data_IF_352716736731
#
_entry.id   IF_352716736731
#
_cell.length_a   1.000
_cell.length_b   1.000
_cell.length_c   1.000
_cell.angle_alpha   90.00
_cell.angle_beta   90.00
_cell.angle_gamma   90.00
#
_symmetry.space_group_name_H-M   'P 1'
#
loop_
_entity.id
_entity.type
_entity.pdbx_description
1 polymer ?
#
# COMPACT_ATOMS: atom_id res chain seq x y z
N UNK A 1 -17.53 19.47 -2.60
CA UNK A 1 -17.67 19.04 -1.11
C UNK A 1 -17.44 19.60 -0.04
N UNK A 2 -17.50 19.74 0.85
CA UNK A 2 -16.63 19.78 2.10
C UNK A 2 -14.96 18.84 2.66
N UNK A 3 -14.35 19.43 3.01
CA UNK A 3 -13.14 18.84 3.00
C UNK A 3 -13.19 17.75 4.33
N UNK A 4 -13.72 17.91 5.20
CA UNK A 4 -14.31 17.00 6.31
C UNK A 4 -15.12 16.05 5.62
N UNK A 5 -15.51 16.30 4.74
CA UNK A 5 -16.37 14.74 4.32
C UNK A 5 -15.80 13.85 3.43
N UNK A 6 -15.53 14.86 2.88
CA UNK A 6 -13.75 13.74 1.39
C UNK A 6 -12.95 12.73 2.47
N UNK A 7 -12.50 13.38 3.89
CA UNK A 7 -11.43 12.63 4.80
C UNK A 7 -12.61 11.66 4.96
N UNK A 8 -13.70 11.63 5.58
CA UNK A 8 -14.35 10.79 5.73
C UNK A 8 -15.06 9.88 4.98
N UNK A 9 -15.50 10.25 3.97
CA UNK A 9 -15.92 9.10 2.80
C UNK A 9 -14.06 8.32 2.63
N UNK A 10 -13.37 9.07 2.44
CA UNK A 10 -11.85 8.20 1.89
C UNK A 10 -11.53 7.19 3.23
N UNK A 11 -11.59 7.72 4.31
CA UNK A 11 -11.25 6.70 5.57
C UNK A 11 -12.28 5.79 5.42
N UNK A 12 -13.57 5.72 5.47
CA UNK A 12 -14.60 4.71 5.47
C UNK A 12 -14.29 3.72 4.13
N UNK A 13 -14.41 4.49 2.99
CA UNK A 13 -14.29 3.51 1.41
C UNK A 13 -13.07 2.75 1.78
N UNK A 14 -11.59 3.31 1.87
CA UNK A 14 -10.52 2.83 2.42
C UNK A 14 -10.77 1.62 3.27
N UNK A 15 -11.28 1.75 4.51
CA UNK A 15 -11.06 0.73 5.06
C UNK A 15 -12.29 -0.35 4.70
N UNK A 16 -13.16 -0.06 4.65
CA UNK A 16 -14.20 -1.14 3.95
C UNK A 16 -13.63 -1.64 2.39
N UNK A 17 -13.23 -1.72 1.90
CA UNK A 17 -12.39 -2.34 1.10
C UNK A 17 -11.02 -3.11 1.36
N UNK A 18 -10.68 -2.57 1.97
CA UNK A 18 -9.07 -3.63 2.87
C UNK A 18 -9.86 -4.02 3.71
N UNK A 19 -10.81 -4.33 4.40
CA UNK A 19 -10.99 -5.30 5.30
C UNK A 19 -11.97 -6.07 4.73
N UNK A 20 -12.83 -5.80 3.87
CA UNK A 20 -13.28 -6.97 3.18
C UNK A 20 -12.87 -7.83 1.98
N UNK A 21 -12.20 -7.33 1.72
CA UNK A 21 -10.90 -7.64 1.19
C UNK A 21 -10.01 -9.21 1.66
N UNK A 22 -9.76 -8.29 3.18
CA UNK A 22 -9.12 -9.28 4.10
C UNK A 22 -9.94 -10.09 4.20
N UNK A 23 -11.08 -10.22 4.30
CA UNK A 23 -12.14 -11.55 4.59
C UNK A 23 -12.13 -12.08 3.31
N UNK A 24 -12.32 -12.06 2.42
CA UNK A 24 -12.29 -12.67 1.42
C UNK A 24 -10.87 -13.51 1.20
N UNK A 25 -10.05 -13.13 1.70
CA UNK A 25 -8.61 -13.88 1.51
C UNK A 25 -8.71 -14.41 3.02
N UNK A 26 -9.40 -14.50 3.95
CA UNK A 26 -9.81 -15.65 5.42
C UNK A 26 -8.58 -15.10 6.22
N UNK A 27 -8.24 -13.73 5.95
CA UNK A 27 -7.55 -12.90 7.40
C UNK A 27 -7.40 -13.82 8.94
N UNK A 28 -6.96 -14.10 9.30
CA UNK A 28 -7.27 -14.31 11.07
C UNK A 28 -8.58 -12.57 11.84
N UNK A 29 -8.91 -13.18 12.57
CA UNK A 29 -9.77 -11.90 12.89
C UNK A 29 -9.02 -10.99 13.47
N UNK A 30 -8.20 -11.90 14.68
CA UNK A 30 -7.09 -11.04 15.29
C UNK A 30 -6.18 -9.55 14.95
N UNK A 31 -6.22 -9.85 13.09
CA UNK A 31 -5.62 -8.99 12.50
C UNK A 31 -6.33 -8.02 11.89
N UNK A 32 -7.18 -8.44 11.43
CA UNK A 32 -8.20 -7.95 10.77
C UNK A 32 -8.62 -6.04 10.50
N UNK A 33 -8.59 -5.89 11.80
CA UNK A 33 -8.18 -4.27 11.86
C UNK A 33 -6.95 -3.41 11.44
N UNK A 34 -6.06 -5.02 11.82
CA UNK A 34 -4.70 -3.93 11.69
C UNK A 34 -4.49 -3.66 10.45
N UNK A 35 -5.40 -4.30 9.01
CA UNK A 35 -5.45 -4.85 7.67
C UNK A 35 -5.63 -3.57 7.00
N UNK A 36 -7.51 -3.57 8.17
CA UNK A 36 -8.20 -2.51 7.25
C UNK A 36 -7.22 -1.00 7.83
N UNK A 37 -7.23 -0.84 8.86
CA UNK A 37 -6.18 0.42 9.39
C UNK A 37 -4.50 0.75 8.24
N UNK A 38 -4.58 -0.56 8.06
CA UNK A 38 -3.02 -0.19 7.01
C UNK A 38 -3.08 0.26 5.64
N UNK A 39 -4.81 -0.45 5.45
CA UNK A 39 -5.48 0.19 3.99
C UNK A 39 -5.84 2.00 4.09
N UNK A 40 -6.46 2.30 5.04
CA UNK A 40 -7.04 3.62 5.29
C UNK A 40 -5.50 4.91 5.51
N UNK A 41 -4.24 3.96 5.97
CA UNK A 41 -3.09 4.90 5.76
C UNK A 41 -2.23 4.93 4.82
N UNK A 42 -2.28 3.76 3.85
CA UNK A 42 -1.74 4.65 2.52
C UNK A 42 -2.96 4.76 1.39
N UNK A 43 -3.88 4.44 1.65
CA UNK A 43 -4.70 5.65 0.82
C UNK A 43 -4.69 7.01 1.35
N UNK A 44 -4.85 7.39 2.40
CA UNK A 44 -4.75 8.97 2.79
C UNK A 44 -3.61 9.67 2.40
N UNK A 45 -2.09 8.52 2.47
CA UNK A 45 -1.36 9.29 1.94
C UNK A 45 -1.18 9.35 0.62
N UNK A 46 -0.86 7.92 -0.33
CA UNK A 46 -1.68 8.27 -1.56
C UNK A 46 -2.78 9.56 -2.34
N UNK A 47 -3.89 9.74 -1.40
CA UNK A 47 -5.01 10.99 -1.89
C UNK A 47 -4.04 12.44 -1.34
N UNK A 48 -3.29 12.26 -0.17
CA UNK A 48 -2.92 14.37 0.42
C UNK A 48 -1.75 14.22 -0.83
N UNK A 49 -1.07 13.15 -1.81
CA UNK A 49 0.29 12.97 -2.29
C UNK A 49 -0.22 13.81 -3.08
N UNK A 50 -1.65 13.00 -3.89
CA UNK A 50 -2.30 13.42 -5.06
C UNK A 50 -2.94 14.83 -4.93
N UNK A 51 -3.43 15.47 -4.01
CA UNK A 51 -4.05 16.77 -3.55
C UNK A 51 -2.66 17.85 -3.66
N UNK A 52 -1.49 17.49 -3.50
CA UNK A 52 -0.39 17.83 -3.51
C UNK A 52 0.39 18.18 -5.12
N UNK A 53 0.09 17.59 -6.13
CA UNK A 53 -0.22 17.76 -7.50
C UNK A 53 1.26 17.13 -7.16
N UNK A 54 1.57 15.47 -6.87
CA UNK A 54 3.06 15.02 -6.89
C UNK A 54 2.88 13.92 -8.24
N UNK A 55 1.88 13.90 -8.69
CA UNK A 55 1.11 13.12 -9.69
C UNK A 55 0.90 11.58 -9.48
N UNK A 56 0.87 10.64 -10.60
CA UNK A 56 0.45 9.53 -10.17
C UNK A 56 1.66 8.40 -9.80
N UNK A 57 2.71 8.26 -10.18
CA UNK A 57 4.05 7.57 -10.06
C UNK A 57 3.74 7.64 -8.25
N UNK A 58 4.45 9.30 -7.82
CA UNK A 58 5.07 9.27 -7.02
C UNK A 58 3.95 9.10 -5.86
N UNK A 59 2.42 9.66 -5.86
CA UNK A 59 1.63 9.31 -5.08
C UNK A 59 1.25 7.75 -4.50
N UNK A 60 1.40 7.24 -5.97
CA UNK A 60 1.68 5.79 -5.45
C UNK A 60 2.40 4.70 -5.03
N UNK A 61 4.21 5.30 -5.06
CA UNK A 61 5.07 4.79 -4.57
C UNK A 61 4.78 5.38 -3.06
N UNK A 62 4.27 6.61 -2.58
CA UNK A 62 4.51 7.00 -0.51
C UNK A 62 3.01 6.02 -0.51
N UNK A 63 2.49 5.73 -1.50
CA UNK A 63 1.13 4.86 -0.48
C UNK A 63 1.17 3.25 -0.28
N UNK A 64 2.37 2.93 -1.21
CA UNK A 64 2.64 1.70 -1.26
C UNK A 64 3.78 1.52 -0.20
N UNK A 65 4.70 2.57 -0.02
CA UNK A 65 5.81 2.24 0.79
C UNK A 65 5.30 2.54 2.09
N UNK A 66 4.25 3.00 2.94
CA UNK A 66 3.94 2.88 3.68
C UNK A 66 3.15 1.63 4.13
N UNK A 67 2.43 1.07 2.78
CA UNK A 67 2.08 -0.46 3.35
C UNK A 67 2.85 -1.25 3.37
N UNK A 68 4.26 -0.91 3.04
CA UNK A 68 5.83 -2.00 3.45
C UNK A 68 6.04 -1.63 4.47
N UNK A 69 6.20 -0.65 5.12
CA UNK A 69 6.62 -0.11 6.57
C UNK A 69 5.66 -0.47 7.79
N UNK A 70 3.90 -0.02 7.50
CA UNK A 70 3.21 -0.99 8.39
C UNK A 70 2.98 -2.18 8.28
N UNK A 71 3.16 -2.96 7.60
CA UNK A 71 2.85 -4.49 7.07
C UNK A 71 3.72 -5.53 7.85
N UNK A 72 5.36 -4.40 7.94
CA UNK A 72 6.67 -5.14 8.76
C UNK A 72 6.38 -4.91 10.21
N UNK A 73 6.03 -3.64 10.55
CA UNK A 73 5.74 -3.42 11.75
C UNK A 73 4.39 -4.09 12.69
N UNK A 74 3.23 -4.03 11.53
CA UNK A 74 2.36 -4.95 12.19
C UNK A 74 2.96 -6.48 12.32
N UNK A 75 3.23 -7.06 11.20
CA UNK A 75 3.73 -8.33 11.40
C UNK A 75 4.53 -8.78 12.65
N UNK A 76 5.37 -8.26 12.48
CA UNK A 76 6.39 -8.23 14.51
C UNK A 76 5.49 -8.18 15.24
N UNK A 77 4.57 -7.24 15.53
CA UNK A 77 3.85 -6.95 16.92
C UNK A 77 3.05 -8.54 17.07
N UNK A 78 2.33 -8.87 15.67
CA UNK A 78 1.04 -9.89 15.66
C UNK A 78 1.59 -11.43 15.35
N UNK A 79 3.56 -11.22 15.41
CA UNK A 79 3.68 -12.54 15.30
C UNK A 79 3.05 -13.32 14.23
N UNK A 80 2.75 -12.48 12.76
CA UNK A 80 2.44 -13.13 11.69
C UNK A 80 2.60 -12.59 10.50
N UNK A 81 2.91 -13.12 9.32
CA UNK A 81 3.24 -12.77 8.09
C UNK A 81 3.02 -11.58 7.63
N UNK A 82 3.52 -10.83 7.23
CA UNK A 82 3.57 -9.53 6.61
C UNK A 82 2.52 -9.17 5.76
N UNK A 83 2.53 -10.59 4.35
CA UNK A 83 1.59 -10.76 3.37
C UNK A 83 0.31 -10.09 3.83
N UNK A 84 0.00 -10.84 5.33
CA UNK A 84 -1.22 -11.20 5.85
C UNK A 84 -1.83 -9.47 5.90
N UNK A 85 -0.78 -8.36 5.41
CA UNK A 85 -1.18 -6.66 5.56
C UNK A 85 -0.91 -6.16 4.47
N UNK A 86 0.01 -6.82 3.46
CA UNK A 86 0.41 -5.87 2.45
C UNK A 86 -1.04 -6.32 1.38
N UNK A 87 -1.33 -7.70 1.14
CA UNK A 87 -2.36 -7.91 0.44
C UNK A 87 -3.75 -7.00 0.53
N UNK A 88 -3.95 -7.33 1.76
CA UNK A 88 -5.44 -6.08 2.06
C UNK A 88 -5.41 -4.38 2.00
N UNK A 89 -4.08 -4.41 2.27
CA UNK A 89 -3.69 -2.90 2.51
C UNK A 89 -3.94 -1.93 0.96
N UNK A 90 -3.01 -2.85 -0.03
CA UNK A 90 -2.49 -2.42 -1.31
C UNK A 90 -3.77 -2.24 -2.58
N UNK A 91 -5.10 -3.31 -1.93
CA UNK A 91 -6.49 -3.12 -2.53
C UNK A 91 -6.99 -1.89 -3.45
N UNK A 92 -7.13 -0.36 -2.37
CA UNK A 92 -7.45 0.50 -2.82
C UNK A 92 -6.43 1.67 -3.67
N UNK A 93 -5.33 0.91 -3.84
CA UNK A 93 -4.14 1.43 -4.89
C UNK A 93 -3.80 0.60 -5.88
N UNK A 94 -4.50 -0.56 -5.86
CA UNK A 94 -4.29 -1.21 -7.52
C UNK A 94 -5.21 -0.53 -8.72
N UNK A 95 -4.63 -0.33 -9.52
CA UNK A 95 -4.75 0.12 -11.13
C UNK A 95 -5.67 -1.08 -11.80
N UNK A 96 -7.00 -1.10 -10.86
CA UNK A 96 -8.21 -2.33 -11.38
C UNK A 96 -9.07 -1.59 -13.07
N UNK A 97 -9.48 -0.39 -12.71
CA UNK A 97 -10.18 0.11 -13.63
C UNK A 97 -9.61 0.56 -14.82
N UNK A 98 -7.96 1.10 -14.93
CA UNK A 98 -7.55 1.26 -16.02
C UNK A 98 -7.02 -0.11 -17.04
N UNK A 99 -6.88 -1.56 -15.99
CA UNK A 99 -6.57 -2.58 -15.83
C UNK A 99 -7.82 -3.43 -16.80
N UNK A 100 -8.68 -3.27 -16.54
CA UNK A 100 -10.13 -3.33 -17.57
C UNK A 100 -10.85 -2.53 -18.69
N UNK A 101 -10.14 -1.28 -18.58
CA UNK A 101 -10.37 -0.20 -19.42
C UNK A 101 -9.13 -0.86 -20.67
N UNK A 102 -7.89 -1.34 -20.54
CA UNK A 102 -6.97 -1.50 -21.40
C UNK A 102 -7.48 -3.07 -22.74
N UNK A 103 -7.92 -3.99 -21.31
CA UNK A 103 -8.68 -4.78 -22.26
C UNK A 103 -9.94 -4.75 -23.25
N UNK A 104 -10.69 -3.93 -22.80
CA UNK A 104 -12.04 -3.27 -23.30
C UNK A 104 -11.62 -3.10 -24.59
N UNK A 105 -10.47 -1.72 -24.35
CA UNK A 105 -9.99 -0.51 -25.74
C UNK A 105 -9.75 -1.66 -26.86
N UNK A 106 -8.55 -2.69 -26.34
CA UNK A 106 -8.10 -3.59 -27.33
C UNK A 106 -9.18 -4.16 -27.86
N UNK A 107 -10.26 -4.84 -27.45
CA UNK A 107 -10.93 -5.53 -27.77
C UNK A 107 -12.43 -5.24 -28.39
N UNK A 108 -12.34 -3.69 -28.33
CA UNK A 108 -13.06 -3.06 -29.29
C UNK A 108 -12.19 -2.07 -30.72
N UNK A 109 -10.77 -2.31 -30.31
CA UNK A 109 -10.04 -1.69 -31.96
C UNK A 109 -9.29 -0.19 -31.68
N UNK A 110 -9.85 0.18 -30.63
CA UNK A 110 -9.42 1.02 -30.01
C UNK A 110 -7.98 1.22 -29.34
N UNK A 111 -7.03 1.29 -30.31
CA UNK A 111 -5.58 1.02 -29.82
C UNK A 111 -4.84 2.34 -28.97
N UNK A 112 -5.84 3.42 -29.24
CA UNK A 112 -5.17 4.89 -28.62
C UNK A 112 -5.43 4.81 -26.78
N UNK A 113 -6.76 4.04 -26.63
CA UNK A 113 -7.78 4.28 -25.76
C UNK A 113 -6.50 3.41 -24.99
N UNK A 114 -6.46 1.93 -25.51
CA UNK A 114 -5.58 1.01 -24.97
C UNK A 114 -4.64 1.19 -24.42
N UNK A 115 -3.33 1.48 -25.21
CA UNK A 115 -2.03 2.60 -24.74
C UNK A 115 -2.32 3.11 -23.70
N UNK A 116 -3.01 4.22 -23.63
CA UNK A 116 -3.37 4.96 -22.53
C UNK A 116 -3.44 4.59 -21.55
N UNK A 117 -4.53 3.28 -21.08
CA UNK A 117 -4.79 2.37 -20.08
C UNK A 117 -3.57 1.66 -19.44
N UNK A 118 -3.15 0.86 -20.81
CA UNK A 118 -1.91 -0.12 -20.05
C UNK A 118 -0.90 0.85 -19.86
N UNK A 119 -0.74 2.20 -20.41
CA UNK A 119 0.43 2.94 -19.97
C UNK A 119 0.70 3.48 -18.29
N UNK A 120 -0.78 3.76 -18.28
CA UNK A 120 -1.03 4.05 -16.49
C UNK A 120 -1.22 2.55 -15.63
N UNK A 121 -1.70 1.11 -16.23
CA UNK A 121 -1.50 0.12 -15.42
C UNK A 121 -0.17 0.10 -14.95
N UNK A 122 0.58 -0.05 -16.44
CA UNK A 122 2.45 -0.23 -16.05
C UNK A 122 2.85 0.62 -15.05
N UNK A 123 2.56 2.05 -15.00
CA UNK A 123 2.82 3.25 -14.39
C UNK A 123 2.84 2.72 -12.66
N UNK A 124 1.50 2.76 -12.67
CA UNK A 124 0.93 2.47 -11.17
C UNK A 124 1.42 1.61 -10.31
N UNK A 125 1.16 0.46 -11.43
CA UNK A 125 1.80 -1.16 -10.53
C UNK A 125 3.16 -0.72 -10.23
N UNK A 126 3.90 -0.67 -11.54
CA UNK A 126 5.42 -0.32 -11.27
C UNK A 126 5.82 1.15 -9.70
N UNK A 127 4.88 1.20 -9.87
CA UNK A 127 5.63 2.64 -8.40
C UNK A 127 5.26 2.12 -6.85
N UNK A 128 3.86 0.75 -7.26
CA UNK A 128 3.37 0.08 -5.96
C UNK A 128 4.75 -0.59 -5.41
N UNK A 129 5.46 -1.43 -6.63
CA UNK A 129 6.19 -2.49 -6.26
C UNK A 129 7.93 -1.95 -6.02
N UNK A 130 7.65 -0.89 -6.61
CA UNK A 130 8.86 0.04 -6.19
C UNK A 130 9.03 0.47 -4.49
N UNK A 131 7.96 1.38 -4.49
CA UNK A 131 7.27 1.73 -3.01
C UNK A 131 7.56 0.85 -1.87
N UNK A 132 7.00 -0.50 -2.37
CA UNK A 132 7.06 -1.81 -1.73
C UNK A 132 8.17 -2.01 -1.01
N UNK A 133 9.18 -2.23 -2.19
CA UNK A 133 10.66 -2.54 -2.25
C UNK A 133 11.64 -2.12 -1.97
N UNK A 134 11.38 -0.50 -1.67
CA UNK A 134 12.16 0.59 -1.06
C UNK A 134 11.84 0.47 0.70
N UNK A 135 10.56 0.09 0.54
CA UNK A 135 10.13 0.46 2.28
C UNK A 135 10.75 -1.10 3.01
N UNK A 136 10.73 -2.39 2.52
CA UNK A 136 11.09 -3.21 2.76
C UNK A 136 12.89 -3.35 3.21
N UNK A 137 13.53 -2.38 2.25
CA UNK A 137 14.62 -2.22 2.27
C UNK A 137 15.16 -1.07 4.15
N UNK A 138 14.06 -0.16 3.92
CA UNK A 138 14.67 0.72 5.05
C UNK A 138 14.05 0.68 6.11
N UNK A 139 13.34 -0.59 6.31
CA UNK A 139 12.86 -1.64 7.50
C UNK A 139 13.93 -2.17 8.07
N UNK A 140 14.21 -3.27 6.75
CA UNK A 140 15.23 -4.23 7.09
C UNK A 140 16.92 -3.62 7.81
N UNK A 141 17.25 -2.07 7.01
CA UNK A 141 17.87 -1.60 7.21
C UNK A 141 18.42 -1.34 9.03
N UNK A 142 16.96 -0.25 9.31
CA UNK A 142 16.96 0.10 10.24
C UNK A 142 17.01 -1.07 11.41
N UNK A 143 16.34 -2.13 11.17
CA UNK A 143 15.82 -3.36 12.39
C UNK A 143 17.38 -4.11 12.49
N UNK A 144 18.19 -3.75 11.59
CA UNK A 144 19.58 -4.71 11.33
C UNK A 144 20.90 -3.29 12.27
N UNK A 145 20.10 -2.55 11.46
CA UNK A 145 21.38 -0.94 12.69
C UNK A 145 20.74 -1.45 13.90
N UNK A 146 19.29 -1.52 14.75
CA UNK A 146 19.31 -1.82 16.11
C UNK A 146 20.15 -2.59 16.58
N UNK A 147 19.95 -3.68 15.42
CA UNK A 147 20.50 -5.27 16.74
C UNK A 147 22.10 -4.91 16.38
N UNK A 148 22.80 -4.09 16.02
CA UNK A 148 23.95 -4.48 16.00
C UNK A 148 24.27 -3.51 17.11
N UNK A 149 23.76 -2.26 17.30
CA UNK A 149 24.04 -1.61 18.20
C UNK A 149 23.56 -2.19 19.46
N UNK A 150 22.46 -2.55 19.74
CA UNK A 150 22.13 -3.85 20.99
C UNK A 150 23.62 -4.53 21.49
N UNK A 151 23.66 -5.20 20.32
CA UNK A 151 25.32 -6.12 20.67
C UNK A 151 26.35 -5.43 21.48
N UNK A 152 26.36 -4.67 20.47
CA UNK A 152 27.36 -3.56 20.88
C UNK A 152 27.68 -3.29 22.45
N UNK A 153 26.35 -2.53 22.87
CA UNK A 153 25.85 -1.59 24.14
C UNK A 153 26.09 -3.25 25.17
N UNK A 154 25.41 -4.09 24.99
CA UNK A 154 25.47 -5.66 25.56
C UNK A 154 26.81 -6.42 25.99
N UNK A 155 28.17 -6.18 25.20
CA UNK A 155 29.22 -6.44 25.28
C UNK A 155 29.94 -5.68 26.34
N UNK A 156 29.71 -4.11 26.44
CA UNK A 156 30.35 -3.84 27.12
C UNK A 156 29.69 -3.28 28.94
N UNK A 157 28.46 -4.06 28.91
CA UNK A 157 28.13 -3.80 30.50
C UNK A 157 28.03 -5.25 30.87
N UNK A 158 28.80 -6.08 30.58
CA UNK A 158 29.41 -7.17 30.86
C UNK A 158 30.77 -7.63 30.80
#
# INVERSE_FOLDING_TARGET
MPFWLEILINVAFAYLASACFALTINVPRRVLNLAGVSGIISWIIYWLSMRASMGRLLSNLLGSFAIGILGIVFARKKKCPATVFYIPAIVPLVPGVPAYQAVRELTSGNLRGANDAVLRVIIVTGSIALGMLLSNMCVEIFFRIKKFYKRHSDKYNN
#
